data_IF_679029437754
#
_entry.id   IF_679029437754
#
_cell.length_a   1.000
_cell.length_b   1.000
_cell.length_c   1.000
_cell.angle_alpha   90.00
_cell.angle_beta   90.00
_cell.angle_gamma   90.00
#
_symmetry.space_group_name_H-M   'P 1'
#
loop_
_entity.id
_entity.type
_entity.pdbx_description
1 polymer ?
#
# COMPACT_ATOMS: atom_id res chain seq x y z
N UNK A 1 -9.20 -8.75 0.85
CA UNK A 1 -8.39 -9.71 2.16
C UNK A 1 -7.46 -10.62 1.74
N UNK A 2 -6.68 -10.96 2.93
CA UNK A 2 -5.58 -11.90 2.96
C UNK A 2 -4.29 -10.69 2.29
N UNK A 3 -3.54 -10.50 3.76
CA UNK A 3 -1.91 -10.25 3.81
C UNK A 3 -1.08 -11.05 3.58
N UNK A 4 0.46 -10.81 3.28
CA UNK A 4 1.52 -11.80 3.49
C UNK A 4 2.47 -11.75 4.92
N UNK A 5 2.10 -10.25 5.55
CA UNK A 5 2.43 -9.67 6.94
C UNK A 5 2.10 -10.28 7.70
N UNK A 6 2.93 -10.57 8.85
CA UNK A 6 1.53 -10.86 10.29
C UNK A 6 2.49 -9.76 11.77
N UNK A 7 1.88 -8.60 10.81
CA UNK A 7 2.60 -7.38 11.86
C UNK A 7 1.60 -7.44 13.16
N UNK A 8 2.86 -7.19 14.15
CA UNK A 8 2.15 -7.44 15.28
C UNK A 8 1.36 -6.48 16.15
N UNK A 9 1.04 -4.86 15.34
CA UNK A 9 0.38 -4.25 15.61
C UNK A 9 -0.77 -3.66 14.37
N UNK A 10 -1.16 -5.12 13.94
CA UNK A 10 -1.88 -4.78 12.69
C UNK A 10 -3.31 -4.33 12.69
N UNK A 11 -3.35 -3.18 12.68
CA UNK A 11 -5.17 -2.75 12.51
C UNK A 11 -6.48 -3.29 12.21
N UNK A 12 -6.20 -4.35 11.23
CA UNK A 12 -7.31 -5.27 10.34
C UNK A 12 -6.38 -6.92 10.46
N UNK A 13 -6.81 -7.43 11.67
CA UNK A 13 -6.62 -8.58 11.84
C UNK A 13 -7.15 -9.93 11.24
N UNK A 14 -8.71 -9.55 11.00
CA UNK A 14 -9.52 -9.67 9.77
C UNK A 14 -9.11 -10.16 8.85
N UNK A 15 -8.38 -9.38 8.28
CA UNK A 15 -7.79 -9.36 6.61
C UNK A 15 -6.55 -11.05 6.87
N UNK A 16 -6.18 -11.61 7.62
CA UNK A 16 -5.54 -12.65 8.19
C UNK A 16 -6.56 -13.80 8.26
N UNK A 17 -7.54 -13.90 8.60
CA UNK A 17 -8.19 -15.04 8.95
C UNK A 17 -9.42 -15.42 7.76
N UNK A 18 -9.74 -16.52 7.71
CA UNK A 18 -10.57 -16.92 6.22
C UNK A 18 -11.96 -16.92 6.48
N UNK A 19 -12.52 -16.71 7.85
CA UNK A 19 -13.61 -16.59 8.44
C UNK A 19 -13.58 -14.68 8.50
N UNK A 20 -13.08 -13.70 8.00
CA UNK A 20 -12.92 -12.52 7.96
C UNK A 20 -13.56 -11.74 6.87
N UNK A 21 -13.68 -12.38 5.45
CA UNK A 21 -14.73 -12.27 4.45
C UNK A 21 -15.58 -11.73 4.92
N UNK A 22 -16.20 -10.43 5.22
CA UNK A 22 -17.52 -10.55 5.12
C UNK A 22 -18.93 -9.97 3.86
N UNK A 23 -18.16 -10.01 2.72
CA UNK A 23 -18.50 -9.86 1.25
C UNK A 23 -17.53 -10.07 0.64
N UNK A 24 -17.86 -10.68 -0.49
CA UNK A 24 -17.07 -10.91 -1.73
C UNK A 24 -17.76 -10.30 -2.88
N UNK A 25 -17.17 -9.56 -4.56
CA UNK A 25 -17.89 -8.59 -4.97
C UNK A 25 -16.94 -9.11 -6.36
N UNK A 26 -17.31 -8.76 -7.53
CA UNK A 26 -16.86 -8.57 -8.67
C UNK A 26 -16.52 -6.94 -8.95
N UNK A 27 -15.92 -6.86 -9.74
CA UNK A 27 -15.69 -5.19 -10.28
C UNK A 27 -16.90 -4.73 -10.59
N UNK A 28 -17.60 -5.00 -11.38
CA UNK A 28 -18.47 -4.40 -11.78
C UNK A 28 -19.97 -4.23 -10.63
N UNK A 29 -20.09 -5.20 -9.45
CA UNK A 29 -20.80 -5.14 -8.38
C UNK A 29 -19.91 -3.83 -7.69
N UNK A 30 -19.00 -4.17 -7.33
CA UNK A 30 -18.07 -2.60 -7.23
C UNK A 30 -18.49 -1.75 -7.37
N UNK A 31 -18.33 -1.44 -8.86
CA UNK A 31 -18.57 0.13 -9.27
C UNK A 31 -20.10 0.32 -9.23
N UNK A 32 -21.04 -0.56 -9.18
CA UNK A 32 -22.71 0.21 -8.91
C UNK A 32 -22.66 0.22 -7.39
N UNK A 33 -21.72 0.02 -6.63
CA UNK A 33 -21.73 0.64 -5.05
C UNK A 33 -21.03 2.10 -5.05
N UNK A 34 -20.14 2.16 -5.53
CA UNK A 34 -19.72 3.30 -5.36
C UNK A 34 -19.65 4.54 -6.48
N UNK A 35 -20.44 4.49 -7.20
CA UNK A 35 -21.21 5.33 -8.22
C UNK A 35 -21.83 6.39 -7.87
N UNK A 36 -22.83 6.31 -6.82
CA UNK A 36 -23.04 6.74 -6.22
C UNK A 36 -22.55 8.06 -5.26
N UNK A 37 -21.21 7.98 -5.10
CA UNK A 37 -19.95 9.28 -4.75
C UNK A 37 -19.54 9.78 -5.74
N UNK A 38 -20.26 9.50 -7.37
CA UNK A 38 -19.42 10.47 -8.80
C UNK A 38 -19.35 11.82 -8.56
N UNK A 39 -20.13 12.00 -8.25
CA UNK A 39 -20.59 13.81 -8.03
C UNK A 39 -19.22 14.57 -7.02
N UNK A 40 -19.57 13.68 -5.68
CA UNK A 40 -18.11 13.76 -5.02
C UNK A 40 -16.84 13.60 -5.40
N UNK A 41 -16.89 12.65 -5.97
CA UNK A 41 -14.98 12.34 -6.59
C UNK A 41 -14.89 13.20 -7.76
N UNK A 42 -15.85 14.04 -8.70
CA UNK A 42 -15.69 14.77 -9.67
C UNK A 42 -15.27 15.78 -9.07
N UNK A 43 -16.27 16.95 -7.93
CA UNK A 43 -16.19 17.98 -6.80
C UNK A 43 -15.16 17.85 -6.08
N UNK A 44 -14.81 16.97 -5.55
CA UNK A 44 -13.06 17.04 -5.21
C UNK A 44 -12.00 16.42 -5.75
N UNK A 45 -11.91 15.80 -7.07
CA UNK A 45 -10.74 15.41 -7.37
C UNK A 45 -10.27 13.73 -7.06
N UNK A 46 -11.23 13.43 -6.41
CA UNK A 46 -11.15 12.27 -5.23
C UNK A 46 -11.00 10.92 -6.25
N UNK A 47 -11.39 9.68 -5.65
CA UNK A 47 -12.12 8.63 -6.30
C UNK A 47 -11.43 7.76 -5.43
N UNK A 48 -11.26 6.49 -5.64
CA UNK A 48 -11.20 4.99 -5.24
C UNK A 48 -9.19 4.89 -4.44
N UNK A 49 -9.35 4.45 -3.14
CA UNK A 49 -8.11 4.21 -2.26
C UNK A 49 -9.06 2.32 -2.34
N UNK A 50 -7.31 1.57 -2.27
CA UNK A 50 -7.65 0.10 -2.53
C UNK A 50 -6.33 -0.22 -0.72
N UNK A 51 -7.03 -0.81 0.06
CA UNK A 51 -6.26 -0.92 1.12
C UNK A 51 -6.72 -2.04 1.86
N UNK A 52 -6.57 -2.13 3.08
CA UNK A 52 -6.84 -3.47 3.96
C UNK A 52 -6.28 -3.80 4.53
N UNK A 53 -6.02 -5.34 4.19
CA UNK A 53 -4.64 -6.68 4.19
C UNK A 53 -3.79 -6.05 3.20
N UNK A 54 -3.60 -6.64 1.78
CA UNK A 54 -2.41 -6.28 0.82
C UNK A 54 -3.38 -6.49 -0.81
N UNK A 55 -3.65 -4.75 -0.50
CA UNK A 55 -4.67 -5.30 -1.77
C UNK A 55 -3.81 -5.69 -3.14
N UNK A 56 -2.76 -5.76 -3.43
CA UNK A 56 -2.11 -6.11 -4.47
C UNK A 56 -2.06 -7.39 -4.57
N UNK A 57 -2.31 -8.34 -4.01
CA UNK A 57 -2.72 -9.77 -3.81
C UNK A 57 -3.81 -9.62 -4.85
N UNK A 58 -4.69 -8.59 -5.10
CA UNK A 58 -6.14 -8.74 -5.91
C UNK A 58 -5.47 -7.54 -6.99
N UNK A 59 -4.47 -7.71 -7.71
CA UNK A 59 -3.90 -6.65 -8.59
C UNK A 59 -4.78 -6.81 -9.88
N UNK A 60 -5.06 -8.03 -10.41
CA UNK A 60 -5.85 -8.55 -11.24
C UNK A 60 -7.54 -8.04 -11.34
N UNK A 61 -7.67 -7.87 -10.17
CA UNK A 61 -9.13 -7.07 -9.66
C UNK A 61 -9.03 -5.72 -9.89
N UNK A 62 -8.35 -5.19 -9.36
CA UNK A 62 -8.05 -3.76 -9.15
C UNK A 62 -7.91 -3.21 -10.62
N UNK A 63 -7.18 -3.76 -11.55
CA UNK A 63 -7.29 -3.82 -13.30
C UNK A 63 -8.55 -3.95 -13.88
N UNK A 64 -9.07 -4.65 -13.03
CA UNK A 64 -10.41 -5.08 -14.23
C UNK A 64 -11.53 -4.06 -13.82
N UNK A 65 -11.20 -3.57 -12.49
CA UNK A 65 -12.35 -2.38 -11.80
C UNK A 65 -11.72 -1.16 -12.17
N UNK A 66 -10.21 -0.88 -12.93
CA UNK A 66 -10.32 0.59 -13.39
C UNK A 66 -10.78 0.59 -14.75
N UNK A 67 -10.74 -0.54 -15.90
CA UNK A 67 -11.25 -0.74 -16.70
C UNK A 67 -12.60 -0.06 -16.94
N UNK A 68 -13.53 -0.29 -16.03
CA UNK A 68 -14.74 0.19 -15.83
C UNK A 68 -15.20 1.41 -15.46
N UNK A 69 -14.36 1.96 -14.36
CA UNK A 69 -14.38 2.99 -13.40
C UNK A 69 -14.63 4.25 -14.19
N UNK A 70 -15.22 5.50 -13.72
CA UNK A 70 -15.21 6.78 -14.41
C UNK A 70 -13.97 7.41 -14.39
N UNK A 71 -13.42 7.47 -15.74
CA UNK A 71 -11.89 8.07 -16.18
C UNK A 71 -11.08 9.58 -15.27
N UNK A 72 -11.84 10.01 -14.75
CA UNK A 72 -11.97 10.85 -13.32
C UNK A 72 -11.80 10.84 -12.87
N UNK A 73 -11.81 9.76 -11.95
CA UNK A 73 -11.56 9.58 -10.62
C UNK A 73 -10.36 8.88 -10.39
N UNK A 74 -9.74 9.28 -9.45
CA UNK A 74 -8.23 8.71 -8.94
C UNK A 74 -8.42 7.25 -8.24
N UNK A 75 -7.39 6.61 -8.61
CA UNK A 75 -7.21 5.48 -8.28
C UNK A 75 -5.94 5.77 -7.38
N UNK A 76 -5.91 5.13 -5.98
CA UNK A 76 -5.10 5.12 -5.07
C UNK A 76 -4.80 3.42 -4.66
N UNK A 77 -3.51 3.67 -3.92
CA UNK A 77 -3.15 2.06 -3.17
C UNK A 77 -2.59 2.54 -2.24
N UNK A 78 -2.75 1.70 -0.77
CA UNK A 78 -2.05 1.89 0.04
C UNK A 78 -1.69 0.09 0.47
N UNK A 79 -0.79 -0.02 0.51
CA UNK A 79 0.58 -1.29 0.51
C UNK A 79 1.55 -1.13 1.29
N UNK A 80 2.05 -2.51 1.71
CA UNK A 80 3.42 -2.92 2.11
C UNK A 80 3.83 -2.73 0.79
N UNK A 81 4.15 -3.45 -0.05
CA UNK A 81 4.50 -3.88 -1.14
C UNK A 81 5.58 -5.14 -1.15
N UNK A 82 4.68 -6.03 0.03
CA UNK A 82 5.42 -7.49 -0.01
C UNK A 82 4.58 -8.17 -0.81
N UNK A 83 4.98 -8.16 -1.92
CA UNK A 83 4.20 -9.04 -2.87
C UNK A 83 5.32 -9.31 -4.13
N UNK A 84 4.67 -10.37 -4.66
CA UNK A 84 5.37 -10.49 -6.72
C UNK A 84 5.84 -9.31 -7.18
N UNK A 85 6.89 -9.15 -7.74
CA UNK A 85 6.69 -7.54 -8.63
C UNK A 85 5.28 -7.79 -9.90
N UNK A 86 5.60 -8.67 -10.04
CA UNK A 86 4.52 -8.67 -11.40
C UNK A 86 3.19 -7.95 -10.92
N UNK A 87 2.67 -8.09 -9.72
CA UNK A 87 1.07 -7.83 -9.27
C UNK A 87 0.81 -6.67 -9.15
N UNK A 88 2.86 -5.30 -8.39
CA UNK A 88 2.98 -4.17 -8.59
C UNK A 88 2.34 -3.26 -10.68
N UNK A 89 3.63 -4.26 -11.69
CA UNK A 89 3.45 -3.56 -12.58
C UNK A 89 1.59 -4.37 -13.60
N UNK A 90 1.34 -4.94 -12.60
CA UNK A 90 -0.23 -5.22 -13.81
C UNK A 90 -0.89 -3.37 -13.22
N UNK A 91 -0.43 -2.90 -12.50
CA UNK A 91 -1.21 -1.21 -12.08
C UNK A 91 -0.24 -0.48 -11.88
N UNK A 92 0.73 -0.47 -11.94
CA UNK A 92 1.68 0.43 -11.74
C UNK A 92 1.21 2.03 -12.72
N UNK A 93 0.85 1.82 -13.61
CA UNK A 93 0.52 2.91 -14.92
C UNK A 93 -0.88 3.37 -14.66
N UNK A 94 -1.70 2.63 -14.11
CA UNK A 94 -3.58 2.96 -13.70
C UNK A 94 -3.45 3.42 -12.56
N UNK A 95 -2.10 3.66 -11.35
CA UNK A 95 -2.76 4.07 -9.97
C UNK A 95 -2.05 5.23 -10.18
N UNK A 96 -2.65 6.70 -9.53
CA UNK A 96 -2.54 8.28 -9.39
C UNK A 96 -1.53 8.27 -8.29
N UNK A 97 -1.88 7.46 -7.21
CA UNK A 97 -0.80 7.83 -5.98
C UNK A 97 -0.91 6.33 -4.91
N UNK A 98 0.13 6.23 -4.59
CA UNK A 98 0.30 4.95 -4.11
C UNK A 98 1.36 5.28 -2.21
N UNK A 99 0.72 5.07 -1.46
CA UNK A 99 0.65 5.16 -0.03
C UNK A 99 1.87 3.94 0.68
N UNK A 100 3.03 4.19 0.45
CA UNK A 100 3.86 3.24 0.38
C UNK A 100 4.17 2.60 2.11
N UNK A 101 3.60 1.55 2.77
CA UNK A 101 3.62 1.61 4.36
C UNK A 101 4.96 0.68 4.54
N UNK A 102 6.09 1.53 4.71
CA UNK A 102 7.86 0.78 4.87
C UNK A 102 7.53 0.74 6.85
N UNK A 103 7.61 -0.56 6.91
CA UNK A 103 7.90 -0.56 8.67
C UNK A 103 9.41 -0.85 9.26
N UNK A 104 10.10 -0.82 8.07
CA UNK A 104 11.95 -0.59 8.44
C UNK A 104 12.71 -1.07 7.11
N UNK A 105 13.47 -0.29 6.78
CA UNK A 105 14.71 -1.02 5.56
C UNK A 105 15.65 -1.57 6.32
N UNK A 106 16.00 -1.61 7.53
CA UNK A 106 16.71 -3.25 8.43
C UNK A 106 15.82 -3.89 8.23
N UNK A 107 16.41 -5.17 7.93
CA UNK A 107 15.65 -6.36 7.28
C UNK A 107 15.93 -7.16 8.85
N UNK A 108 16.59 -7.16 9.80
CA UNK A 108 16.31 -7.48 11.18
C UNK A 108 14.95 -7.26 11.78
N UNK A 109 14.83 -6.07 11.81
CA UNK A 109 13.83 -5.11 12.33
C UNK A 109 12.51 -5.69 11.39
N UNK A 110 12.34 -5.26 10.24
CA UNK A 110 11.45 -5.25 9.41
C UNK A 110 10.99 -7.15 9.56
N UNK A 111 11.60 -7.74 9.77
CA UNK A 111 11.14 -9.41 9.85
C UNK A 111 10.76 -9.51 11.27
N UNK A 112 11.40 -9.04 12.17
CA UNK A 112 11.03 -8.73 13.60
C UNK A 112 9.69 -8.18 13.86
N UNK A 113 9.58 -7.33 12.96
CA UNK A 113 7.90 -7.09 13.03
C UNK A 113 7.13 -7.57 12.24
N UNK A 114 6.93 -7.92 11.16
CA UNK A 114 6.10 -8.26 10.53
C UNK A 114 6.03 -10.13 10.03
N UNK A 115 7.07 -10.72 10.44
CA UNK A 115 7.65 -11.98 10.30
C UNK A 115 8.13 -12.37 8.80
N UNK A 116 8.65 -11.34 8.01
CA UNK A 116 8.63 -11.68 6.81
C UNK A 116 10.10 -10.64 6.25
N UNK A 117 10.47 -11.12 5.15
CA UNK A 117 11.67 -10.19 4.61
C UNK A 117 11.28 -9.22 3.64
N UNK A 118 11.83 -8.14 4.25
CA UNK A 118 11.75 -6.89 3.11
C UNK A 118 12.81 -7.33 1.81
N UNK A 119 13.07 -7.78 1.58
CA UNK A 119 13.77 -8.03 -0.17
C UNK A 119 12.78 -8.12 -1.17
N UNK A 120 11.84 -8.58 -1.05
CA UNK A 120 10.51 -7.85 -2.45
C UNK A 120 10.33 -6.69 -2.41
N UNK A 121 9.86 -6.08 -0.75
CA UNK A 121 9.46 -4.29 -1.15
C UNK A 121 10.71 -3.56 -1.58
N UNK A 122 11.74 -3.83 -0.93
CA UNK A 122 13.31 -2.97 -1.56
C UNK A 122 13.40 -3.28 -2.86
N UNK A 123 12.82 -4.28 -3.68
CA UNK A 123 13.30 -4.34 -4.95
C UNK A 123 12.01 -4.36 -5.45
N UNK A 124 10.54 -3.92 -5.29
CA UNK A 124 9.52 -3.60 -6.07
C UNK A 124 9.84 -2.05 -5.74
N UNK A 125 10.30 -1.16 -4.50
CA UNK A 125 10.93 0.22 -4.37
C UNK A 125 11.90 0.50 -5.78
N UNK A 126 12.61 -0.09 -6.10
CA UNK A 126 13.79 0.24 -6.52
C UNK A 126 13.28 -0.13 -8.55
N UNK A 127 12.17 -1.11 -8.62
CA UNK A 127 11.69 -0.86 -9.82
C UNK A 127 10.69 0.58 -10.39
N UNK A 128 10.07 0.55 -9.40
CA UNK A 128 8.91 1.69 -9.33
C UNK A 128 9.79 3.24 -9.55
N UNK A 129 10.89 3.09 -8.30
CA UNK A 129 11.72 4.24 -8.95
C UNK A 129 12.53 4.68 -10.36
N UNK A 130 13.19 3.15 -10.81
CA UNK A 130 13.61 2.76 -12.54
C UNK A 130 12.93 3.07 -13.50
N UNK A 131 11.43 3.31 -13.02
CA UNK A 131 10.22 3.43 -13.72
C UNK A 131 9.96 4.65 -13.92
N UNK A 132 9.72 5.72 -13.32
CA UNK A 132 9.40 7.38 -12.99
C UNK A 132 8.42 7.07 -12.39
N UNK A 133 8.06 6.63 -11.38
CA UNK A 133 6.91 6.22 -10.04
C UNK A 133 7.44 7.13 -9.05
N UNK A 134 8.58 7.63 -8.84
CA UNK A 134 8.82 8.37 -7.22
C UNK A 134 7.39 9.21 -6.99
N UNK A 135 7.61 10.37 -7.88
CA UNK A 135 6.38 11.28 -8.06
C UNK A 135 5.06 10.83 -7.20
N UNK A 136 4.82 9.95 -7.77
CA UNK A 136 3.22 8.72 -7.41
C UNK A 136 3.19 8.58 -5.91
N UNK A 137 4.57 8.00 -5.03
CA UNK A 137 4.80 7.82 -3.98
C UNK A 137 4.83 8.52 -3.02
N UNK A 138 3.87 8.21 -1.69
CA UNK A 138 4.19 8.87 -0.91
C UNK A 138 4.68 7.41 0.39
N UNK A 139 6.01 7.49 0.80
CA UNK A 139 6.28 6.44 1.51
C UNK A 139 6.16 7.30 3.11
N UNK A 140 5.29 5.94 3.69
CA UNK A 140 4.99 5.98 5.54
C UNK A 140 6.01 5.10 6.27
N UNK A 141 6.40 5.98 7.02
CA UNK A 141 7.77 5.50 7.30
C UNK A 141 7.00 5.12 9.52
N UNK A 142 6.47 4.33 9.95
CA UNK A 142 5.63 4.56 11.46
C UNK A 142 7.53 4.52 12.60
N UNK A 143 7.30 5.15 13.29
CA UNK A 143 7.56 4.72 14.33
C UNK A 143 6.90 3.64 15.25
N UNK A 144 7.50 2.41 15.57
CA UNK A 144 6.49 1.36 16.16
C UNK A 144 7.52 1.24 17.33
N UNK A 145 6.73 1.15 18.51
CA UNK A 145 7.13 0.83 20.08
C UNK A 145 7.43 -0.51 19.94
N UNK A 146 9.16 -0.49 20.83
CA UNK A 146 9.53 -1.90 21.06
C UNK A 146 10.18 -2.53 19.66
N UNK A 147 9.82 -2.04 18.27
CA UNK A 147 10.94 -2.43 17.63
C UNK A 147 11.90 -1.49 16.75
N UNK A 148 11.72 -0.10 16.07
CA UNK A 148 12.41 0.81 15.65
C UNK A 148 12.81 2.04 16.86
N UNK A 149 13.58 2.70 16.50
CA UNK A 149 13.90 4.12 17.24
C UNK A 149 13.86 5.03 16.01
N UNK A 150 13.85 6.24 16.61
CA UNK A 150 13.98 7.38 15.23
C UNK A 150 15.13 7.08 14.71
N UNK A 151 16.19 7.04 15.17
CA UNK A 151 17.35 6.98 14.50
C UNK A 151 17.24 6.02 13.36
N UNK A 152 16.29 4.74 13.39
CA UNK A 152 15.97 3.40 12.70
C UNK A 152 15.56 4.37 11.73
N UNK A 153 14.38 5.23 12.16
CA UNK A 153 13.52 6.04 11.15
C UNK A 153 14.24 6.85 10.09
N UNK A 154 15.13 7.66 10.61
CA UNK A 154 15.74 8.24 9.90
C UNK A 154 17.12 7.89 8.85
N UNK A 155 17.45 6.32 9.46
CA UNK A 155 18.03 5.82 9.01
C UNK A 155 17.62 5.63 7.38
N UNK A 156 15.91 5.05 7.23
CA UNK A 156 15.02 4.25 6.62
C UNK A 156 15.20 5.58 5.76
N UNK A 157 14.58 6.31 6.11
CA UNK A 157 13.99 8.16 5.01
C UNK A 157 15.54 7.99 4.09
N UNK A 158 16.68 8.39 4.61
CA UNK A 158 17.42 8.48 4.32
C UNK A 158 18.02 7.48 3.00
N UNK A 159 18.14 6.17 3.19
CA UNK A 159 17.95 5.29 1.80
C UNK A 159 17.22 5.41 0.89
N UNK A 160 15.68 5.87 1.55
CA UNK A 160 14.55 6.03 0.58
C UNK A 160 14.29 6.94 -0.23
N UNK A 161 15.24 8.35 0.08
CA UNK A 161 15.71 9.03 -0.42
C UNK A 161 16.98 9.05 -1.69
N UNK A 162 18.04 8.42 -1.07
CA UNK A 162 19.11 7.47 -2.14
C UNK A 162 18.58 6.94 -3.34
N UNK A 163 17.33 5.87 -3.03
CA UNK A 163 16.56 5.43 -3.72
C UNK A 163 15.85 6.31 -4.77
N UNK A 164 15.32 7.43 -4.28
CA UNK A 164 14.64 8.50 -5.92
C UNK A 164 13.11 8.91 -4.94
N UNK A 165 12.78 8.53 -3.98
CA UNK A 165 11.66 8.75 -2.73
C UNK A 165 11.69 10.76 -2.22
N UNK A 166 10.99 11.23 -2.24
CA UNK A 166 11.24 12.48 -1.49
C UNK A 166 9.79 13.06 -1.17
N UNK A 167 8.71 11.92 -1.05
CA UNK A 167 7.46 12.38 -0.28
C UNK A 167 7.64 11.13 1.00
N UNK A 168 7.37 12.07 2.09
CA UNK A 168 7.26 10.97 3.17
C UNK A 168 6.54 11.77 4.20
N UNK A 169 5.34 10.69 4.81
CA UNK A 169 4.49 10.35 5.94
C UNK A 169 5.14 9.71 7.24
N UNK A 170 5.27 10.90 8.23
CA UNK A 170 6.25 9.96 9.28
C UNK A 170 5.26 10.41 10.63
N UNK A 171 5.17 8.74 11.34
CA UNK A 171 4.20 9.57 12.52
C UNK A 171 4.35 8.15 14.08
N UNK A 172 3.52 8.05 14.70
CA UNK A 172 4.30 7.19 15.74
C UNK A 172 2.86 6.36 16.03
N UNK A 173 2.95 4.73 15.99
CA UNK A 173 1.83 3.92 16.13
C UNK A 173 1.04 4.08 17.86
N UNK A 174 0.24 4.41 17.92
CA UNK A 174 -0.36 4.26 19.16
C UNK A 174 -1.03 2.64 19.63
N UNK A 175 -0.26 2.25 20.14
CA UNK A 175 -0.32 0.86 21.01
C UNK A 175 -1.30 1.02 22.11
N UNK A 176 -2.60 0.45 21.65
CA UNK A 176 -3.53 0.16 22.98
C UNK A 176 -3.63 -0.75 23.42
#
# INVERSE_FOLDING_TARGET
>A
HGCPLHCEYCLNPQCLQSDGVWRRMTPGELYSEVEIDDLYFMATGGGICFGGGEPLLHSDFIKAFAEIMNPEWKLTIETSLNVPLKNVKAIASLVEMWYVDIKDVNPIIYKAYTGESNERVMRNLQWLADNDYSDKIIIRLPLIPKYNTEENREHSQQLLKNIGFNYFDTFTYIVR
#
